data_IF_705038839636
#
_entry.id   IF_705038839636
#
_cell.length_a   1.000
_cell.length_b   1.000
_cell.length_c   1.000
_cell.angle_alpha   90.00
_cell.angle_beta   90.00
_cell.angle_gamma   90.00
#
_symmetry.space_group_name_H-M   'P 1'
#
loop_
_entity.id
_entity.type
_entity.pdbx_description
1 polymer ?
#
# COMPACT_ATOMS: atom_id res chain seq x y z
N UNK A 1 24.65 7.64 3.45
CA UNK A 1 24.00 7.33 4.48
C UNK A 1 22.18 7.05 3.89
N UNK A 2 21.60 6.48 4.96
CA UNK A 2 20.30 5.88 4.28
C UNK A 2 19.59 7.16 3.83
N UNK A 3 18.73 7.06 2.75
CA UNK A 3 17.93 8.14 2.62
C UNK A 3 16.25 8.00 3.54
N UNK A 4 15.69 8.88 4.20
CA UNK A 4 14.69 8.64 5.04
C UNK A 4 13.52 9.30 4.69
N UNK A 5 12.25 8.50 5.09
CA UNK A 5 11.43 9.02 4.78
C UNK A 5 10.30 9.10 5.99
N UNK A 6 9.95 10.59 6.23
CA UNK A 6 8.68 10.49 7.44
C UNK A 6 7.50 9.60 6.79
N UNK A 7 7.30 9.06 7.92
CA UNK A 7 5.72 7.88 7.80
C UNK A 7 4.57 9.03 8.61
N UNK A 8 3.96 9.85 7.83
CA UNK A 8 3.25 11.24 8.22
C UNK A 8 1.75 10.45 8.82
N UNK A 9 1.36 9.40 8.62
CA UNK A 9 0.67 8.51 9.75
C UNK A 9 0.84 8.22 10.72
N UNK A 10 1.95 8.24 10.89
CA UNK A 10 2.45 7.83 12.14
C UNK A 10 3.40 9.07 13.36
N UNK A 11 4.04 9.64 12.21
CA UNK A 11 4.82 11.19 12.73
C UNK A 11 4.36 12.45 12.63
N UNK A 12 4.20 13.34 13.85
CA UNK A 12 2.96 14.42 13.76
C UNK A 12 2.08 14.17 14.18
N UNK A 13 1.30 13.72 14.49
CA UNK A 13 0.21 13.49 15.18
C UNK A 13 -1.10 14.46 15.49
N UNK A 14 0.19 15.41 16.27
CA UNK A 14 -0.40 16.60 16.53
C UNK A 14 -0.86 17.89 15.20
N UNK A 15 -0.81 17.38 14.38
CA UNK A 15 -0.85 18.38 13.09
C UNK A 15 -2.22 17.80 12.17
N UNK A 16 -2.57 18.76 11.74
CA UNK A 16 -3.32 17.72 10.77
C UNK A 16 -2.69 17.26 9.50
N UNK A 17 -3.70 16.57 9.00
CA UNK A 17 -2.49 15.77 7.75
C UNK A 17 -1.98 16.01 7.09
N UNK A 18 -2.69 16.91 6.97
CA UNK A 18 -2.29 17.74 5.09
C UNK A 18 -1.17 19.09 5.72
N UNK A 19 -1.11 19.23 7.10
CA UNK A 19 0.05 20.00 7.15
C UNK A 19 1.38 19.75 7.46
N UNK A 20 1.31 18.10 7.83
CA UNK A 20 2.38 17.07 7.92
C UNK A 20 3.41 17.13 6.81
N UNK A 21 3.06 17.83 5.71
CA UNK A 21 3.65 18.07 4.83
C UNK A 21 5.36 18.99 4.96
N UNK A 22 4.44 19.73 5.35
CA UNK A 22 5.69 20.93 5.96
C UNK A 22 6.28 20.93 7.21
N UNK A 23 5.66 20.20 7.84
CA UNK A 23 6.28 19.70 9.38
C UNK A 23 7.37 18.68 9.07
N UNK A 24 7.62 17.44 8.01
CA UNK A 24 8.58 17.08 7.72
C UNK A 24 9.53 17.56 6.91
N UNK A 25 9.30 18.05 5.79
CA UNK A 25 10.24 18.79 5.03
C UNK A 25 11.13 20.09 6.31
N UNK A 26 10.59 21.12 7.68
CA UNK A 26 11.15 21.76 8.29
C UNK A 26 11.68 20.90 9.50
N UNK A 27 11.91 19.22 9.16
CA UNK A 27 12.50 18.47 10.06
C UNK A 27 13.43 18.08 9.86
N UNK A 28 13.45 18.38 8.20
CA UNK A 28 14.47 18.07 7.41
C UNK A 28 14.86 16.62 6.68
N UNK A 29 13.07 15.99 6.13
CA UNK A 29 13.13 15.12 5.33
C UNK A 29 12.82 15.60 4.01
N UNK A 30 13.33 14.90 3.24
CA UNK A 30 13.25 14.86 1.95
C UNK A 30 12.06 13.86 1.28
N UNK A 31 11.69 12.71 2.12
CA UNK A 31 10.74 12.23 1.48
C UNK A 31 9.78 11.80 2.60
N UNK A 32 8.19 10.77 2.31
CA UNK A 32 7.42 11.23 2.49
C UNK A 32 6.62 9.83 2.56
N UNK A 33 5.87 9.27 3.38
CA UNK A 33 5.01 8.12 2.68
C UNK A 33 3.63 8.46 3.72
N UNK A 34 2.77 7.61 3.43
CA UNK A 34 1.67 7.65 4.13
C UNK A 34 0.67 6.13 4.00
N UNK A 35 -0.26 6.01 5.08
CA UNK A 35 -0.55 4.26 4.60
C UNK A 35 -1.87 4.79 3.64
N UNK A 36 -3.18 6.00 4.05
CA UNK A 36 -4.31 5.86 3.61
C UNK A 36 -5.07 7.18 3.12
N UNK A 37 -4.26 7.71 1.83
CA UNK A 37 -4.86 9.34 1.75
C UNK A 37 -6.15 9.51 0.72
N UNK A 38 -7.23 8.13 1.24
CA UNK A 38 -8.15 8.57 0.64
C UNK A 38 -9.67 9.25 0.95
N UNK A 39 -9.10 9.87 2.11
CA UNK A 39 -10.28 11.13 2.79
C UNK A 39 -9.95 12.48 2.27
N UNK A 40 -8.62 12.61 1.67
CA UNK A 40 -8.76 13.84 0.53
C UNK A 40 -8.46 13.79 -0.83
N UNK A 41 -8.47 14.59 -1.53
CA UNK A 41 -8.75 14.87 -3.11
C UNK A 41 -7.00 14.22 -3.51
N UNK A 42 -7.05 13.53 -4.28
CA UNK A 42 -5.45 13.12 -4.90
C UNK A 42 -4.35 14.79 -5.22
N UNK A 43 -4.84 15.64 -6.02
CA UNK A 43 -4.26 16.77 -6.18
C UNK A 43 -4.05 17.59 -5.36
N UNK A 44 -5.17 17.82 -4.42
CA UNK A 44 -4.81 18.57 -3.29
C UNK A 44 -3.10 17.80 -2.30
N UNK A 45 -3.32 16.48 -1.62
CA UNK A 45 -2.14 15.75 -1.68
C UNK A 45 -1.02 16.42 -2.43
N UNK A 46 -0.99 16.27 -3.72
CA UNK A 46 0.30 16.56 -4.39
C UNK A 46 0.60 17.73 -4.53
N UNK A 47 -0.66 18.71 -4.37
CA UNK A 47 0.06 20.33 -4.06
C UNK A 47 0.48 20.50 -2.87
N UNK A 48 0.55 19.64 -1.82
CA UNK A 48 0.90 19.94 -0.62
C UNK A 48 2.47 19.49 -0.55
N UNK A 49 2.61 18.41 -0.94
CA UNK A 49 3.82 17.75 -0.99
C UNK A 49 4.89 18.67 -2.04
N UNK A 50 4.21 18.81 -3.37
CA UNK A 50 5.10 20.02 -3.85
C UNK A 50 5.88 21.36 -3.10
N UNK A 51 4.32 21.44 -2.09
CA UNK A 51 4.24 22.85 -2.02
C UNK A 51 5.61 22.52 -0.78
N UNK A 52 5.82 22.13 0.43
CA UNK A 52 6.77 21.26 1.40
C UNK A 52 7.93 21.11 0.18
N UNK A 53 8.03 21.11 -0.63
CA UNK A 53 9.41 20.59 -1.59
C UNK A 53 9.59 18.96 -1.33
N UNK A 54 8.74 17.99 -0.71
CA UNK A 54 9.00 16.61 -0.16
C UNK A 54 8.59 15.42 -1.43
N UNK A 55 9.53 14.42 -1.72
CA UNK A 55 8.74 13.15 -2.63
C UNK A 55 7.93 12.40 -1.72
N UNK A 56 6.60 12.18 -2.63
CA UNK A 56 6.07 10.91 -2.31
C UNK A 56 6.43 9.54 -2.51
N UNK A 57 7.27 8.74 -1.81
CA UNK A 57 7.89 7.57 -2.00
C UNK A 57 6.98 5.94 -1.13
N UNK A 58 5.75 6.56 -0.95
CA UNK A 58 4.94 5.08 -0.56
C UNK A 58 3.36 5.60 -0.07
N UNK A 59 2.44 5.11 -0.61
CA UNK A 59 1.65 4.67 0.32
C UNK A 59 0.82 3.08 -0.23
N UNK A 60 -0.25 3.17 0.63
CA UNK A 60 -0.95 1.81 0.98
C UNK A 60 -2.09 1.79 -0.40
N UNK A 61 -2.55 0.73 -0.94
CA UNK A 61 -3.65 1.10 -1.43
C UNK A 61 -4.94 0.23 -0.62
N UNK A 62 -6.20 1.07 -0.87
CA UNK A 62 -7.44 0.69 0.12
C UNK A 62 -7.55 -0.59 0.97
N UNK A 63 -7.73 -0.35 2.32
CA UNK A 63 -8.12 -0.85 3.42
C UNK A 63 -9.28 -1.69 3.01
N UNK A 64 -9.82 -1.86 2.12
CA UNK A 64 -11.46 -2.68 1.95
C UNK A 64 -12.29 -1.78 2.85
N UNK A 65 -13.43 -2.98 2.85
CA UNK A 65 -14.75 -2.54 3.47
C UNK A 65 -14.60 -2.38 5.29
N UNK A 66 -14.78 -1.09 5.47
CA UNK A 66 -14.78 -1.41 7.46
C UNK A 66 -15.46 -2.02 7.92
N UNK A 67 -16.99 -2.18 8.03
CA UNK A 67 -18.03 -2.77 8.21
C UNK A 67 -17.65 -4.41 8.04
N UNK A 68 -16.44 -4.75 7.24
CA UNK A 68 -16.66 -6.63 7.14
C UNK A 68 -15.34 -6.32 7.87
N UNK A 69 -14.28 -5.43 8.69
CA UNK A 69 -13.38 -5.69 9.44
C UNK A 69 -11.88 -5.94 8.72
N UNK A 70 -12.17 -5.38 7.28
CA UNK A 70 -11.29 -5.78 6.55
C UNK A 70 -9.25 -4.77 6.54
N UNK A 71 -8.77 -5.48 6.25
CA UNK A 71 -7.32 -5.12 6.25
C UNK A 71 -6.53 -5.36 4.89
N UNK A 72 -7.48 -5.09 3.68
CA UNK A 72 -6.78 -5.33 2.23
C UNK A 72 -7.58 -6.54 1.57
N UNK A 73 -7.53 -6.87 0.76
CA UNK A 73 -8.91 -8.06 0.05
C UNK A 73 -7.63 -8.67 -1.09
N UNK A 74 -6.69 -8.50 -0.61
CA UNK A 74 -5.84 -9.04 -2.45
C UNK A 74 -5.57 -10.62 -2.13
N UNK A 75 -5.94 -11.42 -0.72
CA UNK A 75 -5.92 -12.71 -0.67
C UNK A 75 -7.30 -13.18 -0.15
N UNK A 76 -8.58 -12.51 -0.57
CA UNK A 76 -10.15 -12.88 -0.30
C UNK A 76 -10.61 -13.13 -1.28
N UNK A 77 -11.11 -15.21 -1.86
CA UNK A 77 -11.65 -14.74 -2.79
C UNK A 77 -13.07 -14.62 -2.80
N UNK A 78 -13.44 -14.24 -4.00
CA UNK A 78 -15.21 -13.40 -4.49
C UNK A 78 -14.58 -12.26 -3.81
N UNK A 79 -13.43 -11.43 -3.40
CA UNK A 79 -13.52 -9.76 -3.41
C UNK A 79 -12.51 -9.22 -4.62
N UNK A 80 -12.47 -10.10 -5.70
CA UNK A 80 -11.37 -9.65 -6.86
C UNK A 80 -11.85 -8.21 -7.75
N UNK A 81 -13.14 -8.43 -7.56
CA UNK A 81 -13.14 -6.87 -8.55
C UNK A 81 -13.32 -5.64 -7.26
N UNK A 82 -13.52 -6.06 -6.16
CA UNK A 82 -12.96 -5.31 -5.04
C UNK A 82 -11.76 -4.72 -5.54
N UNK A 83 -10.79 -5.46 -5.30
CA UNK A 83 -9.38 -5.51 -5.53
C UNK A 83 -9.30 -4.59 -6.58
N UNK A 84 -9.76 -4.81 -7.52
CA UNK A 84 -9.72 -4.25 -8.81
C UNK A 84 -9.79 -2.91 -8.92
N UNK A 85 -10.83 -2.38 -8.08
CA UNK A 85 -11.07 -0.84 -8.03
C UNK A 85 -10.23 -0.57 -7.12
N UNK A 86 -10.01 -0.89 -5.78
CA UNK A 86 -8.86 -0.78 -4.68
C UNK A 86 -8.17 0.19 -5.72
N UNK A 87 -7.01 -1.40 -6.39
CA UNK A 87 -6.35 -0.69 -7.38
C UNK A 87 -6.16 0.34 -8.45
N UNK A 88 -7.07 0.39 -9.10
CA UNK A 88 -6.97 2.00 -9.58
C UNK A 88 -7.61 3.13 -9.26
N UNK A 89 -8.23 3.30 -7.36
CA UNK A 89 -8.27 4.19 -6.81
C UNK A 89 -6.73 4.35 -6.62
N UNK A 90 -5.65 3.69 -6.00
CA UNK A 90 -4.47 3.43 -5.28
C UNK A 90 -3.49 4.18 -6.84
N UNK A 91 -4.06 3.78 -7.67
CA UNK A 91 -2.92 4.20 -8.85
C UNK A 91 -3.15 5.61 -9.73
N UNK A 92 -4.88 5.85 -9.33
CA UNK A 92 -4.79 7.45 -10.00
C UNK A 92 -4.21 8.12 -8.53
N UNK A 93 -4.15 7.87 -7.26
CA UNK A 93 -3.31 8.88 -6.18
C UNK A 93 -1.89 8.93 -6.69
N UNK A 94 -1.22 7.95 -6.61
CA UNK A 94 0.22 6.90 -7.01
C UNK A 94 0.60 8.61 -8.33
N UNK A 95 -0.51 7.92 -9.19
CA UNK A 95 -0.14 8.94 -10.43
C UNK A 95 -0.25 10.75 -9.80
N UNK A 96 -1.37 11.20 -9.44
CA UNK A 96 -0.97 12.33 -8.69
C UNK A 96 0.39 13.09 -7.64
N UNK A 97 0.11 12.46 -7.35
CA UNK A 97 1.50 12.32 -6.08
C UNK A 97 2.94 12.13 -6.93
N UNK A 98 3.30 11.83 -8.10
CA UNK A 98 4.32 11.35 -8.71
C UNK A 98 4.93 9.85 -7.90
N UNK A 99 4.31 9.22 -7.01
CA UNK A 99 4.83 8.22 -6.17
C UNK A 99 4.75 6.99 -6.84
N UNK A 100 6.32 6.23 -7.19
CA UNK A 100 6.20 4.83 -7.79
C UNK A 100 6.32 3.88 -7.29
N UNK A 101 5.57 4.11 -5.75
CA UNK A 101 5.00 2.59 -5.13
C UNK A 101 4.13 2.18 -4.62
N UNK A 102 3.70 1.27 -4.48
CA UNK A 102 2.47 0.93 -3.92
C UNK A 102 2.34 0.27 -3.19
N UNK A 103 1.90 -0.02 -1.95
CA UNK A 103 1.76 -1.15 -1.04
C UNK A 103 0.56 -1.90 -1.12
N UNK A 104 0.48 -3.28 -1.60
CA UNK A 104 -0.81 -3.92 -1.78
C UNK A 104 -0.77 -4.80 -0.33
N UNK A 105 -1.99 -4.63 0.36
CA UNK A 105 -1.93 -5.23 1.58
C UNK A 105 -3.03 -6.33 1.40
N UNK A 106 -2.32 -7.43 1.83
CA UNK A 106 -2.66 -9.26 1.57
C UNK A 106 -4.07 -9.61 2.49
N UNK A 107 -4.78 -8.42 2.96
CA UNK A 107 -5.71 -8.85 3.93
C UNK A 107 -5.66 -9.82 5.04
N UNK A 108 -6.88 -10.29 5.93
CA UNK A 108 -7.19 -11.29 7.17
C UNK A 108 -7.29 -12.49 6.56
N UNK A 109 -6.95 -13.30 6.85
CA UNK A 109 -7.39 -14.52 6.52
C UNK A 109 -8.40 -15.10 7.79
N UNK A 110 -9.40 -15.42 6.78
CA UNK A 110 -10.95 -15.77 7.65
C UNK A 110 -10.10 -17.48 8.32
N UNK A 111 -10.73 -17.63 9.66
CA UNK A 111 -10.30 -18.54 10.48
C UNK A 111 -10.22 -20.14 9.66
N UNK A 112 -11.49 -20.38 9.12
CA UNK A 112 -11.87 -21.23 8.60
C UNK A 112 -11.60 -21.80 6.99
N UNK A 113 -10.96 -20.80 6.44
CA UNK A 113 -10.56 -20.24 4.82
C UNK A 113 -9.44 -21.42 4.40
N UNK A 114 -9.89 -22.33 3.53
CA UNK A 114 -8.76 -22.55 2.68
C UNK A 114 -7.47 -22.17 2.60
N UNK A 115 -6.59 -22.28 2.92
CA UNK A 115 -5.04 -21.72 2.79
C UNK A 115 -4.71 -21.45 1.24
N UNK A 116 -4.52 -22.58 1.14
CA UNK A 116 -4.38 -22.86 -0.54
C UNK A 116 -5.43 -21.88 -1.45
N UNK A 117 -6.47 -21.71 -1.15
CA UNK A 117 -7.58 -20.86 -1.87
C UNK A 117 -7.28 -19.70 -1.97
N UNK A 118 -7.03 -19.06 -0.48
CA UNK A 118 -6.42 -17.71 0.04
C UNK A 118 -4.87 -17.57 -0.75
N UNK A 119 -4.09 -18.48 -1.08
CA UNK A 119 -2.54 -18.07 -1.43
C UNK A 119 -2.93 -17.68 -2.96
N UNK A 120 -3.84 -18.70 -3.47
CA UNK A 120 -3.63 -18.77 -5.20
C UNK A 120 -4.74 -17.27 -5.48
N UNK A 121 -5.52 -17.04 -4.58
CA UNK A 121 -6.43 -15.58 -5.09
C UNK A 121 -5.11 -14.64 -4.72
N UNK A 122 -4.52 -14.64 -3.73
CA UNK A 122 -3.63 -13.52 -3.33
C UNK A 122 -1.88 -13.27 -4.45
N UNK A 123 -1.59 -14.59 -4.99
CA UNK A 123 -0.79 -14.88 -5.78
C UNK A 123 -1.35 -14.61 -7.76
N UNK A 124 -2.66 -14.34 -7.27
CA UNK A 124 -3.75 -14.11 -9.03
C UNK A 124 -3.86 -12.84 -8.95
N UNK A 125 -3.72 -12.28 -7.60
CA UNK A 125 -4.11 -10.65 -7.65
C UNK A 125 -3.23 -9.70 -7.84
N UNK A 126 -2.31 -10.47 -7.27
CA UNK A 126 -0.63 -9.74 -7.25
C UNK A 126 -0.03 -9.73 -8.96
N UNK A 127 -0.45 -11.02 -9.43
CA UNK A 127 0.14 -10.93 -10.74
C UNK A 127 -0.64 -9.73 -11.58
N UNK A 128 -2.22 -9.51 -11.22
CA UNK A 128 -2.86 -8.84 -12.40
C UNK A 128 -2.03 -7.12 -11.87
N UNK A 129 -2.31 -6.97 -10.12
CA UNK A 129 -1.38 -5.39 -9.99
C UNK A 129 -0.27 -4.84 -10.73
N UNK A 130 1.06 -6.12 -10.45
CA UNK A 130 2.01 -6.00 -10.91
C UNK A 130 2.22 -5.86 -12.42
N UNK A 131 1.12 -6.11 -13.22
CA UNK A 131 0.84 -5.97 -14.48
C UNK A 131 0.71 -4.32 -14.91
N UNK A 132 -0.72 -4.00 -14.03
CA UNK A 132 -1.49 -2.77 -14.21
C UNK A 132 -0.93 -1.59 -13.69
N UNK A 133 0.35 -1.57 -12.73
CA UNK A 133 1.34 -1.04 -12.05
C UNK A 133 2.47 -0.61 -13.12
N UNK A 134 2.85 -1.67 -13.68
CA UNK A 134 4.01 -1.70 -14.73
C UNK A 134 3.64 -0.53 -15.90
N UNK A 135 2.21 -0.73 -16.64
CA UNK A 135 1.85 0.17 -17.47
C UNK A 135 1.52 1.75 -17.28
N UNK A 136 2.21 2.05 -15.50
CA UNK A 136 2.23 3.52 -15.08
C UNK A 136 4.05 3.68 -14.98
N UNK A 137 4.74 2.49 -15.04
CA UNK A 137 5.74 3.00 -14.36
C UNK A 137 6.40 2.67 -12.98
N UNK A 138 4.82 2.31 -12.48
CA UNK A 138 4.97 1.85 -10.99
C UNK A 138 5.51 0.22 -10.37
N UNK A 139 5.87 0.61 -9.25
CA UNK A 139 6.26 -0.76 -8.50
C UNK A 139 4.87 -1.11 -7.47
N UNK A 140 5.00 -2.51 -7.47
CA UNK A 140 4.18 -2.96 -6.63
C UNK A 140 4.86 -3.25 -5.14
N UNK A 141 4.42 -2.93 -3.94
CA UNK A 141 5.54 -3.68 -2.63
C UNK A 141 4.35 -4.61 -2.29
N UNK A 142 4.89 -5.58 -1.34
CA UNK A 142 4.32 -6.20 -0.28
C UNK A 142 4.63 -6.61 0.79
N UNK A 143 3.81 -6.37 1.98
CA UNK A 143 4.54 -6.18 3.68
C UNK A 143 3.94 -7.65 4.28
N UNK A 144 5.06 -8.18 4.46
CA UNK A 144 4.63 -9.02 5.58
C UNK A 144 4.32 -8.28 7.43
N UNK A 145 3.58 -8.82 7.69
CA UNK A 145 2.69 -8.13 8.74
C UNK A 145 3.26 -8.95 10.39
N UNK A 146 3.18 -8.35 11.32
CA UNK A 146 3.40 -9.26 12.54
C UNK A 146 1.58 -9.89 13.24
N UNK A 147 1.37 -10.90 13.51
CA UNK A 147 0.41 -11.10 14.28
C UNK A 147 -0.10 -10.28 15.33
N UNK A 148 1.21 -9.89 16.07
CA UNK A 148 0.53 -8.93 17.12
C UNK A 148 0.53 -7.17 16.85
N UNK A 149 0.25 -6.88 15.00
CA UNK A 149 0.46 -5.79 15.03
C UNK A 149 -1.08 -5.92 13.86
N UNK A 150 -1.52 -6.93 13.24
CA UNK A 150 -2.26 -7.11 12.85
C UNK A 150 -2.81 -8.69 12.69
N UNK A 151 -3.60 -9.24 13.99
CA UNK A 151 -4.18 -10.30 14.28
C UNK A 151 -4.65 -11.35 12.86
N UNK A 152 -4.33 -12.30 12.72
CA UNK A 152 -4.75 -13.33 11.32
C UNK A 152 -4.11 -12.31 10.36
N UNK A 153 -3.42 -11.92 9.91
CA UNK A 153 -3.17 -11.11 8.51
C UNK A 153 -2.25 -12.43 7.73
N UNK A 154 -2.71 -12.31 6.10
CA UNK A 154 -2.38 -13.39 5.58
C UNK A 154 -1.00 -13.60 5.29
N UNK A 155 0.00 -12.36 4.97
CA UNK A 155 1.35 -12.58 4.87
C UNK A 155 1.99 -11.74 6.04
N UNK A 156 2.66 -13.07 7.00
CA UNK A 156 3.60 -12.37 8.23
C UNK A 156 4.60 -12.78 8.33
N UNK A 157 5.28 -13.47 7.38
CA UNK A 157 7.02 -13.42 7.21
C UNK A 157 7.75 -12.80 5.72
N UNK A 158 8.91 -12.90 6.06
CA UNK A 158 9.86 -12.39 4.92
C UNK A 158 9.77 -13.76 4.43
N UNK A 159 10.20 -14.90 4.41
CA UNK A 159 10.57 -16.01 3.76
C UNK A 159 8.89 -16.19 3.10
N UNK A 160 7.69 -15.96 3.33
CA UNK A 160 6.13 -16.53 2.73
C UNK A 160 6.50 -15.18 1.35
N UNK A 161 6.61 -14.22 1.99
CA UNK A 161 7.06 -13.01 0.92
C UNK A 161 7.96 -13.55 -0.73
N UNK A 162 8.85 -13.56 0.30
CA UNK A 162 9.89 -14.07 -0.91
C UNK A 162 9.12 -15.07 -1.90
N UNK A 163 8.61 -16.51 -1.64
CA UNK A 163 8.33 -17.32 -2.15
C UNK A 163 7.35 -16.80 -2.91
N UNK A 164 6.35 -16.08 -2.12
CA UNK A 164 5.04 -15.50 -3.20
C UNK A 164 5.81 -14.66 -4.44
N UNK A 165 6.52 -14.00 -4.41
CA UNK A 165 6.75 -12.63 -5.44
C UNK A 165 7.98 -13.86 -6.22
N UNK A 166 8.57 -15.10 -6.18
CA UNK A 166 9.28 -16.09 -6.74
C UNK A 166 7.83 -16.48 -8.03
N UNK A 167 6.98 -16.71 -7.26
CA UNK A 167 5.15 -17.44 -7.95
C UNK A 167 4.80 -16.45 -8.49
N UNK A 168 4.90 -15.14 -8.11
CA UNK A 168 4.21 -14.03 -8.97
C UNK A 168 5.19 -13.72 -10.16
N UNK A 169 6.52 -13.40 -9.79
CA UNK A 169 7.49 -13.71 -11.67
C UNK A 169 7.21 -12.40 -12.50
N UNK A 170 7.33 -11.10 -11.40
CA UNK A 170 6.90 -10.06 -12.43
C UNK A 170 8.30 -8.95 -11.81
N UNK A 171 8.43 -8.24 -12.60
CA UNK A 171 9.88 -7.90 -12.16
C UNK A 171 9.70 -6.72 -11.36
N UNK A 172 8.78 -5.92 -11.75
CA UNK A 172 7.82 -4.52 -10.46
C UNK A 172 7.50 -5.00 -9.78
N UNK A 173 7.35 -6.36 -8.52
CA UNK A 173 6.91 -6.83 -7.56
C UNK A 173 7.80 -6.98 -6.83
N UNK A 174 7.92 -6.27 -5.12
CA UNK A 174 8.83 -6.31 -4.61
C UNK A 174 8.52 -6.64 -3.14
#
# INVERSE_FOLDING_TARGET
MPKLAANLSMLFPQIDFLDRFAAAANAGFRAVEYQYPYAWKPEELASRARAAGVEVVLHNMPRGDPQRSEHGTACLPGREARFRDDLEIAVRYARAAGCRRVHCMAGIAPPDADRARLHATYVSNLKYAARRLADEGMQLLIEPLSERAVAGCFLTGSAQAARTLDEVAAPNAF
#
